data_IF_913070320006
#
_entry.id   IF_913070320006
#
_cell.length_a   1.000
_cell.length_b   1.000
_cell.length_c   1.000
_cell.angle_alpha   90.00
_cell.angle_beta   90.00
_cell.angle_gamma   90.00
#
_symmetry.space_group_name_H-M   'P 1'
#
loop_
_entity.id
_entity.type
_entity.pdbx_description
1 polymer ?
#
# COMPACT_ATOMS: atom_id res chain seq x y z
N UNK A 1 23.68 -32.83 -22.51
CA UNK A 1 24.38 -31.74 -21.89
C UNK A 1 23.07 -31.40 -21.25
N UNK A 2 23.00 -30.90 -20.58
CA UNK A 2 22.32 -29.86 -19.28
C UNK A 2 22.67 -28.59 -19.46
N UNK A 3 21.37 -27.99 -19.30
CA UNK A 3 21.71 -26.41 -19.62
C UNK A 3 19.97 -25.76 -18.16
N UNK A 4 20.64 -24.93 -17.51
CA UNK A 4 19.73 -23.98 -16.43
C UNK A 4 19.12 -23.08 -17.25
N UNK A 5 17.67 -22.57 -17.05
CA UNK A 5 16.48 -21.39 -17.34
C UNK A 5 16.33 -20.83 -15.74
N UNK A 6 16.04 -19.71 -15.71
CA UNK A 6 16.00 -18.86 -14.44
C UNK A 6 14.29 -18.97 -14.90
N UNK A 7 13.49 -18.82 -14.10
CA UNK A 7 12.00 -19.11 -13.68
C UNK A 7 11.31 -17.91 -12.97
N UNK A 8 11.00 -16.76 -13.53
CA UNK A 8 10.33 -15.86 -12.87
C UNK A 8 9.54 -16.21 -11.72
N UNK A 9 9.78 -15.59 -10.62
CA UNK A 9 8.26 -15.42 -9.42
C UNK A 9 7.47 -14.51 -10.10
N UNK A 10 6.29 -15.35 -9.21
CA UNK A 10 5.01 -13.85 -9.71
C UNK A 10 4.70 -13.47 -8.24
N UNK A 11 4.38 -12.43 -8.44
CA UNK A 11 3.85 -11.27 -7.43
C UNK A 11 2.46 -11.32 -6.95
N UNK A 12 2.10 -11.25 -5.50
CA UNK A 12 0.89 -11.63 -5.19
C UNK A 12 0.86 -10.33 -4.13
N UNK A 13 -0.18 -9.51 -3.98
CA UNK A 13 -0.73 -8.61 -3.17
C UNK A 13 -1.78 -8.76 -2.25
N UNK A 14 -1.83 -8.55 -0.94
CA UNK A 14 -2.46 -8.72 0.35
C UNK A 14 -2.79 -7.16 1.03
N UNK A 15 -4.31 -7.45 1.75
CA UNK A 15 -4.47 -6.23 2.36
C UNK A 15 -3.85 -5.99 3.46
N UNK A 16 -3.21 -5.26 4.22
CA UNK A 16 -3.13 -4.41 5.39
C UNK A 16 -3.65 -3.55 5.89
N UNK A 17 -4.65 -3.64 6.75
CA UNK A 17 -5.34 -2.74 7.71
C UNK A 17 -4.50 -1.87 8.94
N UNK A 18 -3.12 -2.42 8.62
CA UNK A 18 -1.86 -1.71 9.71
C UNK A 18 -1.15 -0.45 8.96
N UNK A 19 -1.63 -0.92 7.92
CA UNK A 19 -0.72 -0.03 6.86
C UNK A 19 -1.45 1.22 6.20
N UNK A 20 -1.02 2.43 6.19
CA UNK A 20 -2.28 3.57 5.61
C UNK A 20 -2.26 3.35 4.14
N UNK A 21 -3.55 3.58 3.18
CA UNK A 21 -3.76 3.47 2.63
C UNK A 21 -2.74 3.93 1.35
N UNK A 22 -2.64 3.65 0.54
CA UNK A 22 -1.40 4.20 -0.77
C UNK A 22 0.01 3.69 -0.17
N UNK A 23 0.17 2.91 0.64
CA UNK A 23 1.54 2.46 1.68
C UNK A 23 1.47 0.79 0.94
N UNK A 24 2.61 0.53 0.67
CA UNK A 24 3.00 -0.78 0.43
C UNK A 24 4.33 -1.31 1.28
N UNK A 25 4.62 -2.78 1.56
CA UNK A 25 5.36 -3.42 2.20
C UNK A 25 5.64 -5.10 1.72
N UNK A 26 7.04 -5.29 1.31
CA UNK A 26 7.38 -6.22 1.28
C UNK A 26 6.65 -7.38 1.87
N UNK A 27 6.03 -8.03 2.16
CA UNK A 27 6.33 -9.10 3.68
C UNK A 27 6.97 -10.47 2.85
N UNK A 28 7.36 -10.75 1.89
CA UNK A 28 8.15 -11.66 1.19
C UNK A 28 8.80 -11.01 0.05
N UNK A 29 10.43 -11.53 -0.09
CA UNK A 29 10.74 -11.17 -1.06
C UNK A 29 10.46 -12.84 -1.85
N UNK A 30 10.33 -12.03 -3.85
CA UNK A 30 9.99 -13.37 -4.48
C UNK A 30 11.74 -13.47 -4.98
N UNK A 31 11.42 -15.15 -5.03
CA UNK A 31 13.21 -15.46 -5.31
C UNK A 31 12.77 -16.24 -6.77
N UNK A 32 13.50 -16.29 -8.05
CA UNK A 32 13.10 -17.26 -8.85
C UNK A 32 13.26 -18.48 -8.91
N UNK A 33 12.83 -19.74 -9.57
CA UNK A 33 12.90 -21.13 -9.76
C UNK A 33 14.17 -21.19 -10.53
N UNK A 34 14.19 -22.35 -11.20
CA UNK A 34 15.27 -23.11 -11.36
C UNK A 34 14.17 -24.20 -12.66
N UNK A 35 14.84 -24.33 -14.03
CA UNK A 35 13.93 -24.71 -14.89
C UNK A 35 15.75 -25.77 -15.35
N UNK A 36 15.54 -27.22 -15.22
CA UNK A 36 16.56 -27.58 -15.95
C UNK A 36 16.28 -28.28 -17.57
N UNK A 37 17.18 -28.19 -17.92
CA UNK A 37 16.23 -28.60 -19.84
C UNK A 37 17.59 -29.33 -20.03
N UNK A 38 17.18 -30.79 -20.12
CA UNK A 38 18.36 -31.65 -20.83
C UNK A 38 18.30 -31.94 -22.53
N UNK A 39 19.16 -31.88 -23.18
CA UNK A 39 19.40 -31.88 -24.24
C UNK A 39 20.17 -33.24 -25.50
N UNK A 40 20.04 -33.96 -25.98
CA UNK A 40 20.85 -34.50 -26.44
C UNK A 40 21.20 -33.81 -27.43
N UNK A 41 22.65 -34.26 -27.75
CA UNK A 41 23.49 -33.87 -28.89
C UNK A 41 23.79 -34.67 -29.78
N UNK A 42 23.62 -34.43 -31.18
CA UNK A 42 24.29 -35.17 -32.30
C UNK A 42 25.77 -34.84 -32.66
N UNK A 43 26.69 -35.26 -32.97
CA UNK A 43 27.50 -34.69 -33.14
C UNK A 43 28.42 -35.37 -34.35
N UNK A 44 28.74 -34.72 -35.32
CA UNK A 44 29.13 -35.04 -36.74
C UNK A 44 30.35 -35.18 -37.19
N UNK A 45 31.68 -35.38 -37.08
CA UNK A 45 33.46 -34.68 -37.26
C UNK A 45 33.56 -34.35 -35.59
N UNK A 46 33.05 -34.66 -34.65
CA UNK A 46 33.53 -34.03 -33.01
C UNK A 46 32.55 -32.57 -32.86
N UNK A 47 31.89 -31.94 -33.99
CA UNK A 47 31.37 -30.76 -33.99
C UNK A 47 29.68 -31.22 -33.84
N UNK A 48 29.29 -30.22 -33.01
CA UNK A 48 27.14 -29.66 -32.66
C UNK A 48 26.75 -30.10 -34.23
N UNK A 49 25.75 -30.99 -34.25
CA UNK A 49 25.00 -30.63 -35.70
C UNK A 49 23.81 -30.52 -35.74
N UNK A 50 23.53 -31.13 -34.66
CA UNK A 50 21.83 -31.00 -33.85
C UNK A 50 21.87 -31.00 -32.88
N UNK A 51 20.50 -30.58 -32.09
CA UNK A 51 20.41 -30.51 -30.58
C UNK A 51 18.69 -30.83 -30.10
N UNK A 52 18.63 -32.11 -30.04
CA UNK A 52 17.01 -32.65 -29.31
C UNK A 52 16.66 -31.98 -28.27
N UNK A 53 15.63 -31.55 -27.44
CA UNK A 53 15.38 -31.04 -26.07
C UNK A 53 14.81 -32.82 -25.77
N UNK A 54 15.22 -33.55 -24.45
CA UNK A 54 14.73 -34.45 -23.94
C UNK A 54 14.06 -34.46 -22.93
N UNK A 55 14.19 -33.34 -22.12
CA UNK A 55 13.04 -32.95 -20.47
C UNK A 55 13.42 -31.95 -20.70
N UNK A 56 12.43 -31.39 -19.49
CA UNK A 56 12.45 -29.90 -18.88
C UNK A 56 11.51 -29.94 -17.59
N UNK A 57 12.07 -30.09 -16.74
CA UNK A 57 11.87 -29.64 -15.52
C UNK A 57 12.43 -29.07 -14.66
N UNK A 58 11.36 -28.45 -13.89
CA UNK A 58 11.31 -27.02 -12.48
C UNK A 58 12.35 -28.26 -11.08
N UNK A 59 13.65 -27.53 -10.95
CA UNK A 59 14.05 -28.26 -10.29
C UNK A 59 14.20 -27.54 -8.78
N UNK A 60 13.83 -26.20 -9.42
CA UNK A 60 13.50 -25.42 -7.80
C UNK A 60 12.42 -24.73 -8.00
N UNK A 61 11.05 -24.77 -7.54
CA UNK A 61 9.94 -23.59 -7.57
C UNK A 61 9.98 -22.25 -7.51
N UNK A 62 9.73 -21.12 -7.86
CA UNK A 62 10.09 -20.37 -7.76
C UNK A 62 9.21 -19.31 -6.30
N UNK A 63 9.56 -18.68 -5.44
CA UNK A 63 8.78 -18.10 -4.16
C UNK A 63 8.30 -16.86 -4.83
N UNK A 64 6.73 -17.35 -4.80
CA UNK A 64 6.17 -15.76 -4.90
C UNK A 64 6.82 -14.53 -3.99
N UNK A 65 6.60 -13.42 -4.65
CA UNK A 65 6.68 -12.18 -3.70
C UNK A 65 5.50 -11.48 -3.63
N UNK A 66 5.55 -11.30 -1.71
CA UNK A 66 3.96 -11.04 -1.33
C UNK A 66 4.19 -9.19 -0.82
N UNK A 67 3.38 -8.58 -1.54
CA UNK A 67 3.13 -7.23 -1.03
C UNK A 67 2.51 -7.05 -0.16
N UNK A 68 2.27 -6.39 0.90
CA UNK A 68 0.86 -5.67 1.68
C UNK A 68 0.83 -4.53 1.14
N UNK A 69 -0.50 -4.14 0.86
CA UNK A 69 -1.20 -2.84 0.36
C UNK A 69 -1.93 -2.45 1.49
N UNK A 70 -1.22 -1.10 1.63
CA UNK A 70 -2.23 -0.84 3.14
C UNK A 70 -3.59 -0.23 3.07
N UNK A 71 -5.05 -0.58 3.53
CA UNK A 71 -5.99 0.23 3.43
C UNK A 71 -6.62 0.55 4.69
N UNK A 72 -5.39 1.40 5.78
CA UNK A 72 -6.00 1.90 6.49
C UNK A 72 -6.10 3.23 6.20
N UNK A 73 -7.43 4.25 6.60
CA UNK A 73 -7.90 5.01 6.22
C UNK A 73 -6.83 5.87 7.14
N UNK A 74 -6.05 7.10 6.48
CA UNK A 74 -5.09 7.81 6.66
C UNK A 74 -5.89 9.12 7.67
N UNK A 75 -5.06 8.90 9.36
CA UNK A 75 -5.52 10.50 10.21
C UNK A 75 -4.64 11.52 9.92
N UNK A 76 -5.67 12.06 8.59
CA UNK A 76 -5.55 13.32 8.14
C UNK A 76 -4.92 14.90 9.06
N UNK A 77 -5.31 14.42 10.01
CA UNK A 77 -5.37 15.66 11.42
C UNK A 77 -6.48 16.13 11.23
N UNK A 78 -7.31 15.68 10.48
CA UNK A 78 -8.33 16.21 10.62
C UNK A 78 -9.47 16.08 11.41
N UNK A 79 -10.56 16.77 12.70
CA UNK A 79 -11.09 15.85 13.53
C UNK A 79 -12.40 15.11 13.02
N UNK A 80 -12.94 13.93 12.88
CA UNK A 80 -14.05 13.62 12.43
C UNK A 80 -15.45 14.55 12.80
N UNK A 81 -15.90 15.20 13.60
CA UNK A 81 -16.68 15.46 13.81
C UNK A 81 -16.96 16.91 12.60
N UNK A 82 -16.12 17.42 12.36
CA UNK A 82 -16.49 18.50 11.60
C UNK A 82 -15.79 18.25 9.90
N UNK A 83 -16.78 19.57 9.32
CA UNK A 83 -16.34 19.16 7.76
C UNK A 83 -16.41 21.09 7.03
N UNK A 84 -15.45 21.15 6.61
CA UNK A 84 -14.13 20.83 6.24
C UNK A 84 -13.33 20.77 6.99
N UNK A 85 -12.08 20.77 7.09
CA UNK A 85 -11.09 20.05 8.01
C UNK A 85 -10.74 20.82 9.01
N UNK A 86 -11.56 20.36 10.06
CA UNK A 86 -10.33 21.42 11.69
C UNK A 86 -9.55 20.67 11.90
N UNK A 87 -8.09 21.08 12.78
CA UNK A 87 -7.17 20.22 12.88
C UNK A 87 -7.62 20.28 14.50
N UNK A 88 -7.22 19.23 14.42
CA UNK A 88 -7.13 18.23 15.73
C UNK A 88 -6.06 19.08 16.77
N UNK A 89 -6.81 19.90 17.80
CA UNK A 89 -5.51 20.44 18.80
C UNK A 89 -6.41 20.18 20.09
N UNK A 90 -5.56 20.43 21.64
CA UNK A 90 -6.55 20.45 22.71
C UNK A 90 -7.61 21.72 22.62
N UNK A 91 -7.41 22.76 21.61
CA UNK A 91 -8.40 23.70 22.04
C UNK A 91 -8.47 24.08 20.21
N UNK A 92 -9.62 24.34 19.79
CA UNK A 92 -9.37 25.40 18.65
C UNK A 92 -10.58 25.98 18.70
N UNK A 93 -10.35 27.19 17.99
CA UNK A 93 -11.25 28.33 18.10
C UNK A 93 -11.56 29.00 16.55
N UNK A 94 -12.74 29.56 16.52
CA UNK A 94 -13.16 30.54 15.13
C UNK A 94 -12.37 31.65 15.40
N UNK A 95 -11.73 31.73 14.28
CA UNK A 95 -10.94 32.75 13.05
C UNK A 95 -12.07 34.24 13.54
N UNK A 96 -11.20 35.27 14.19
CA UNK A 96 -11.73 36.20 14.74
C UNK A 96 -12.72 36.60 15.81
N UNK A 97 -12.59 35.55 16.43
CA UNK A 97 -13.17 35.36 17.83
C UNK A 97 -12.68 35.76 19.31
N UNK A 98 -13.10 35.93 20.15
CA UNK A 98 -12.10 36.01 21.45
C UNK A 98 -11.29 34.76 22.40
N UNK A 99 -11.19 33.84 21.44
CA UNK A 99 -10.67 32.28 21.63
C UNK A 99 -9.23 32.76 21.88
N UNK A 100 -8.51 31.53 23.06
CA UNK A 100 -7.09 31.84 23.28
C UNK A 100 -6.32 31.01 22.78
N UNK A 101 -6.86 29.69 21.74
CA UNK A 101 -6.71 28.20 22.23
C UNK A 101 -5.11 28.03 20.89
N UNK A 102 -4.61 27.06 20.65
CA UNK A 102 -3.50 27.15 20.17
C UNK A 102 -3.82 26.52 18.33
N UNK A 103 -4.84 26.61 18.45
CA UNK A 103 -5.65 26.62 16.65
C UNK A 103 -6.65 27.35 15.92
N UNK A 104 -7.08 27.81 14.89
CA UNK A 104 -7.78 28.59 14.96
C UNK A 104 -8.72 28.23 13.45
N UNK A 105 -9.45 28.24 13.12
CA UNK A 105 -10.33 27.82 12.00
C UNK A 105 -11.92 29.08 11.17
N UNK A 106 -11.83 29.40 10.09
CA UNK A 106 -12.66 29.84 9.24
C UNK A 106 -13.91 29.04 8.96
N UNK A 107 -14.93 29.22 9.28
CA UNK A 107 -16.47 29.29 8.81
C UNK A 107 -16.21 29.42 7.78
N UNK A 108 -17.85 29.21 7.25
CA UNK A 108 -19.24 27.85 8.07
C UNK A 108 -18.37 26.90 8.25
N UNK A 109 -18.25 26.26 9.39
CA UNK A 109 -18.08 24.06 9.38
C UNK A 109 -19.26 23.63 9.71
N UNK A 110 -19.55 22.44 9.55
CA UNK A 110 -20.75 21.63 9.43
C UNK A 110 -20.36 20.81 10.74
N UNK A 111 -21.04 20.75 11.48
CA UNK A 111 -20.94 19.34 12.84
C UNK A 111 -21.84 18.69 11.89
N UNK A 112 -20.65 17.59 11.78
CA UNK A 112 -21.52 16.42 11.99
C UNK A 112 -21.32 14.89 12.50
N UNK A 113 -20.84 14.98 13.72
CA UNK A 113 -20.53 14.29 14.89
C UNK A 113 -20.80 15.19 16.15
N UNK A 114 -20.12 15.19 16.81
CA UNK A 114 -20.53 16.13 17.83
C UNK A 114 -19.50 17.38 17.62
N UNK A 115 -19.64 18.24 18.77
CA UNK A 115 -18.77 19.70 18.89
C UNK A 115 -18.15 19.82 20.01
N UNK A 116 -16.73 18.86 20.07
CA UNK A 116 -16.02 18.48 21.16
C UNK A 116 -14.98 19.55 21.72
N UNK A 117 -14.73 21.02 20.39
CA UNK A 117 -14.33 22.24 20.63
C UNK A 117 -15.68 23.83 21.46
N UNK A 118 -16.56 23.39 21.25
CA UNK A 118 -17.87 24.10 21.33
C UNK A 118 -17.56 25.01 20.53
N UNK A 119 -17.55 24.55 18.95
CA UNK A 119 -17.53 25.94 17.96
C UNK A 119 -18.66 25.98 17.42
N UNK A 120 -19.85 25.09 17.51
CA UNK A 120 -21.14 25.72 17.16
C UNK A 120 -22.23 25.73 18.24
N UNK A 121 -21.33 26.94 18.40
CA UNK A 121 -22.59 27.68 20.39
C UNK A 121 -24.00 27.40 20.44
N UNK A 122 -24.54 27.65 19.16
CA UNK A 122 -26.26 28.16 19.28
C UNK A 122 -26.72 26.90 19.09
N UNK A 123 -26.10 25.76 18.64
CA UNK A 123 -26.19 24.30 18.34
C UNK A 123 -27.33 23.75 16.69
N UNK A 124 -27.47 24.52 15.74
CA UNK A 124 -27.80 24.80 14.76
C UNK A 124 -26.89 23.42 13.72
N UNK A 125 -26.12 23.28 13.83
CA UNK A 125 -25.19 22.39 12.92
C UNK A 125 -24.35 23.01 12.33
N UNK A 126 -23.69 24.22 12.64
CA UNK A 126 -23.12 24.79 11.39
C UNK A 126 -22.47 26.16 12.71
N UNK A 127 -20.70 25.63 12.83
CA UNK A 127 -19.38 26.69 13.73
C UNK A 127 -19.21 27.31 13.07
N UNK A 128 -18.92 28.12 13.58
CA UNK A 128 -18.07 29.54 13.06
C UNK A 128 -18.65 30.35 12.14
N UNK A 129 -20.30 30.40 11.94
CA UNK A 129 -20.54 31.40 11.61
C UNK A 129 -20.84 32.81 12.11
#
# INVERSE_FOLDING_TARGET
MKQTKSLRYGTREVDDDELVEGKTKVRVKGVNGVQTITYEITLTDGKETARKKVSSVVTRKPVTKVIAVGTKQADDGCDPNYTPCVPIASDVDCAGGSGNGPAYVEGPIRVIGGDPYDLDRDGDGVACD
#
